data_IF_826094369349
#
_entry.id   IF_826094369349
#
_cell.length_a   1.000
_cell.length_b   1.000
_cell.length_c   1.000
_cell.angle_alpha   90.00
_cell.angle_beta   90.00
_cell.angle_gamma   90.00
#
_symmetry.space_group_name_H-M   'P 1'
#
loop_
_entity.id
_entity.type
_entity.pdbx_description
1 polymer ?
#
# COMPACT_ATOMS: atom_id res chain seq x y z
N UNK A 1 14.58 -7.79 -11.48
CA UNK A 1 13.49 -7.10 -11.95
C UNK A 1 12.26 -7.74 -11.97
N UNK A 2 10.99 -7.11 -11.66
CA UNK A 2 9.86 -7.66 -11.49
C UNK A 2 9.14 -8.53 -13.30
N UNK A 3 10.07 -8.86 -13.99
CA UNK A 3 9.68 -9.19 -15.33
C UNK A 3 10.37 -8.30 -16.24
N UNK A 4 10.02 -7.38 -16.82
CA UNK A 4 10.81 -7.13 -18.19
C UNK A 4 10.93 -5.30 -18.01
N UNK A 5 9.98 -4.60 -16.88
CA UNK A 5 10.25 -3.73 -16.25
C UNK A 5 10.98 -3.25 -15.33
N UNK A 6 11.63 -1.99 -15.48
CA UNK A 6 12.72 -2.08 -14.09
C UNK A 6 11.94 -1.25 -12.89
N UNK A 7 12.31 -1.25 -11.77
CA UNK A 7 11.35 -0.69 -10.37
C UNK A 7 11.14 0.40 -10.82
N UNK A 8 11.71 1.36 -11.36
CA UNK A 8 11.16 2.82 -11.56
C UNK A 8 10.28 2.74 -12.54
N UNK A 9 10.07 2.48 -14.00
CA UNK A 9 8.99 1.89 -14.52
C UNK A 9 7.79 1.16 -14.11
N UNK A 10 7.30 0.57 -13.29
CA UNK A 10 6.68 -0.40 -12.44
C UNK A 10 6.11 0.88 -11.51
N UNK A 11 6.76 1.60 -10.53
CA UNK A 11 6.61 2.93 -9.93
C UNK A 11 6.19 4.07 -10.28
N UNK A 12 6.36 4.42 -11.64
CA UNK A 12 5.66 5.45 -12.82
C UNK A 12 4.31 4.89 -13.42
N UNK A 13 4.15 3.77 -13.72
CA UNK A 13 2.94 3.40 -13.89
C UNK A 13 2.25 3.43 -12.71
N UNK A 14 2.52 2.36 -12.16
CA UNK A 14 1.34 2.61 -10.58
C UNK A 14 0.66 4.33 -10.25
N UNK A 15 2.16 5.35 -9.99
CA UNK A 15 1.63 6.56 -10.20
C UNK A 15 0.49 7.56 -11.06
N UNK A 16 0.84 7.04 -11.93
CA UNK A 16 -0.24 7.48 -13.74
C UNK A 16 -1.59 6.49 -13.30
N UNK A 17 -1.71 5.12 -12.80
CA UNK A 17 -2.79 5.02 -13.12
C UNK A 17 -3.75 4.99 -11.57
N UNK A 18 -2.90 5.97 -10.05
CA UNK A 18 -3.37 6.63 -9.50
C UNK A 18 -3.68 8.08 -9.44
N UNK A 19 -4.37 8.82 -10.14
CA UNK A 19 -4.32 10.08 -10.53
C UNK A 19 -5.44 10.92 -9.64
N UNK A 20 -6.46 10.08 -8.99
CA UNK A 20 -7.51 11.28 -7.94
C UNK A 20 -6.92 11.14 -6.85
N UNK A 21 -6.71 12.38 -6.38
CA UNK A 21 -6.16 13.00 -5.62
C UNK A 21 -6.39 12.16 -4.01
N UNK A 22 -8.05 12.02 -3.96
CA UNK A 22 -8.19 11.00 -2.87
C UNK A 22 -7.66 9.67 -2.93
N UNK A 23 -7.60 8.98 -3.82
CA UNK A 23 -6.92 7.92 -4.23
C UNK A 23 -5.44 7.67 -3.70
N UNK A 24 -4.78 8.79 -3.97
CA UNK A 24 -3.43 9.03 -3.56
C UNK A 24 -2.96 9.59 -2.47
N UNK A 25 -4.12 9.85 -1.31
CA UNK A 25 -4.23 10.68 -0.34
C UNK A 25 -4.45 9.11 0.61
N UNK A 26 -4.98 8.41 0.51
CA UNK A 26 -6.00 7.20 0.96
C UNK A 26 -4.44 6.36 0.74
N UNK A 27 -4.06 6.49 -0.52
CA UNK A 27 -2.70 5.28 -0.93
C UNK A 27 -1.65 5.35 0.38
N UNK A 28 -1.52 6.75 0.32
CA UNK A 28 -0.26 7.13 1.23
C UNK A 28 -0.41 6.70 2.69
N UNK A 29 -1.77 6.80 2.73
CA UNK A 29 -1.28 6.99 4.54
C UNK A 29 -1.90 4.91 4.66
N UNK A 30 -2.67 4.66 4.11
CA UNK A 30 -3.34 2.76 3.82
C UNK A 30 -1.69 2.17 3.76
N UNK A 31 -0.96 2.31 2.51
CA UNK A 31 0.15 1.61 2.70
C UNK A 31 1.30 1.38 3.39
N UNK A 32 1.62 2.56 4.50
CA UNK A 32 2.59 2.49 5.72
C UNK A 32 1.87 1.55 6.85
N UNK A 33 -0.01 2.05 7.08
CA UNK A 33 -0.56 1.27 8.10
C UNK A 33 -0.62 0.08 8.02
N UNK A 34 -0.74 -0.89 6.58
CA UNK A 34 -0.44 -2.05 6.33
C UNK A 34 0.52 -2.71 6.65
N UNK A 35 1.63 -1.88 5.94
CA UNK A 35 2.88 -2.49 6.18
C UNK A 35 3.40 -2.43 7.10
N UNK A 36 3.27 -1.54 8.69
CA UNK A 36 3.87 -1.60 9.37
C UNK A 36 2.55 -2.53 10.32
N UNK A 37 1.24 -3.11 10.24
CA UNK A 37 0.76 -3.95 11.06
C UNK A 37 1.51 -5.26 10.68
N UNK A 38 1.86 -5.39 9.55
CA UNK A 38 2.54 -7.23 9.20
C UNK A 38 3.68 -7.62 10.31
N UNK A 39 5.00 -6.85 10.78
CA UNK A 39 5.69 -6.92 11.71
C UNK A 39 5.02 -6.58 13.27
N UNK A 40 4.52 -5.73 13.27
CA UNK A 40 3.62 -6.02 14.42
C UNK A 40 2.33 -7.07 14.87
N UNK A 41 2.11 -7.86 13.76
CA UNK A 41 1.57 -9.10 14.04
C UNK A 41 3.11 -10.20 14.87
N UNK A 42 3.91 -10.18 14.53
CA UNK A 42 5.08 -10.72 15.15
C UNK A 42 4.90 -10.44 16.67
N UNK A 43 4.67 -9.12 17.00
CA UNK A 43 4.62 -8.78 18.47
C UNK A 43 3.87 -9.46 18.92
N UNK A 44 2.70 -9.24 18.64
CA UNK A 44 1.42 -9.85 18.76
C UNK A 44 1.45 -11.43 19.41
N UNK A 45 2.25 -12.03 19.04
CA UNK A 45 2.81 -13.42 19.19
C UNK A 45 3.07 -13.91 21.10
N UNK A 46 4.07 -12.70 21.43
CA UNK A 46 4.60 -12.49 22.30
C UNK A 46 4.02 -11.33 23.15
N UNK A 47 3.32 -10.74 23.36
CA UNK A 47 2.34 -9.80 24.11
C UNK A 47 1.29 -10.07 23.76
N UNK A 48 0.35 -10.62 24.96
CA UNK A 48 -1.09 -10.85 24.93
C UNK A 48 -1.92 -9.63 24.50
N UNK A 49 -3.01 -9.89 23.84
CA UNK A 49 -4.03 -8.47 23.81
C UNK A 49 -3.19 -7.60 22.89
N UNK A 50 -1.92 -7.94 22.88
CA UNK A 50 -1.89 -6.91 21.26
C UNK A 50 -1.91 -6.91 20.05
N UNK A 51 -2.75 -7.88 19.44
CA UNK A 51 -2.74 -8.14 18.35
C UNK A 51 -4.23 -7.62 17.63
N UNK A 52 -4.88 -6.49 18.08
CA UNK A 52 -5.86 -5.86 18.34
C UNK A 52 -5.68 -4.95 17.41
N UNK A 53 -4.41 -4.46 18.21
CA UNK A 53 -3.57 -2.82 17.51
C UNK A 53 -2.86 -3.34 15.65
N UNK A 54 -2.53 -4.16 15.48
CA UNK A 54 -1.64 -5.09 14.17
C UNK A 54 -3.06 -4.74 12.78
N UNK A 55 -4.68 -5.98 13.64
CA UNK A 55 -5.68 -6.08 13.48
C UNK A 55 -6.08 -4.60 12.87
N UNK A 56 -6.24 -3.47 13.68
CA UNK A 56 -6.75 -2.29 13.58
C UNK A 56 -6.05 -1.52 12.40
N UNK A 57 -4.77 -1.55 12.27
CA UNK A 57 -4.35 -0.86 11.34
C UNK A 57 -4.30 -1.45 10.05
N UNK A 58 -4.03 -2.98 9.97
CA UNK A 58 -4.19 -3.65 8.70
C UNK A 58 -5.93 -3.57 8.33
N UNK A 59 -6.59 -3.56 9.04
CA UNK A 59 -8.05 -3.25 8.41
C UNK A 59 -8.41 -1.64 7.70
N UNK A 60 -8.08 -1.14 9.13
CA UNK A 60 -8.19 0.66 8.53
C UNK A 60 -7.15 0.92 6.99
N UNK A 61 -6.38 0.60 7.06
CA UNK A 61 -5.27 0.49 6.30
C UNK A 61 -5.84 0.10 5.01
N UNK A 62 -6.73 -1.25 4.82
CA UNK A 62 -7.12 -1.91 3.76
C UNK A 62 -8.30 -0.85 3.40
N UNK A 63 -9.15 -0.72 4.15
CA UNK A 63 -10.45 0.17 4.06
C UNK A 63 -10.09 1.59 3.25
N UNK A 64 -9.14 2.08 3.63
CA UNK A 64 -8.28 3.60 3.01
C UNK A 64 -7.73 3.03 1.58
N UNK A 65 -7.14 2.27 1.16
CA UNK A 65 -6.84 1.48 -0.12
C UNK A 65 -8.09 1.49 -1.24
N UNK A 66 -9.38 0.78 -0.32
CA UNK A 66 -10.02 0.51 -1.31
C UNK A 66 -11.49 1.76 -1.40
N UNK A 67 -11.28 3.02 -0.65
CA UNK A 67 -12.37 3.95 -0.37
C UNK A 67 -11.51 4.90 -2.03
N UNK A 68 -9.91 5.10 -1.68
CA UNK A 68 -9.48 5.50 -3.21
C UNK A 68 -9.82 4.94 -4.48
N UNK A 69 -9.55 3.76 -3.97
CA UNK A 69 -10.30 2.85 -5.80
C UNK A 69 -11.57 3.24 -6.32
N UNK A 70 -12.34 3.37 -4.95
CA UNK A 70 -13.74 4.29 -5.30
C UNK A 70 -13.75 5.01 -5.83
N UNK A 71 -13.07 6.04 -5.63
CA UNK A 71 -13.60 7.35 -5.72
C UNK A 71 -12.63 7.20 -7.63
N UNK A 72 -11.35 6.44 -7.53
CA UNK A 72 -10.65 6.67 -8.93
C UNK A 72 -11.64 5.62 -9.78
N UNK A 73 -12.65 5.06 -9.22
CA UNK A 73 -13.38 4.43 -10.51
C UNK A 73 -12.99 3.38 -11.24
N UNK A 74 -11.68 2.64 -10.70
CA UNK A 74 -11.09 1.42 -11.19
C UNK A 74 -10.36 0.52 -9.70
N UNK A 75 -10.66 -0.41 -10.52
CA UNK A 75 -10.40 -1.78 -9.24
C UNK A 75 -9.22 -1.85 -8.87
N UNK A 76 -8.65 -2.27 -7.64
CA UNK A 76 -7.18 -2.30 -7.38
C UNK A 76 -6.19 -3.10 -8.19
N UNK A 77 -5.54 -2.54 -8.40
CA UNK A 77 -4.13 -3.08 -9.30
C UNK A 77 -4.14 -4.64 -8.85
N UNK A 78 -3.88 -5.35 -7.67
CA UNK A 78 -3.37 -6.47 -7.55
C UNK A 78 -4.71 -7.81 -7.79
N UNK A 79 -5.42 -7.08 -8.41
CA UNK A 79 -6.53 -8.45 -9.08
C UNK A 79 -6.16 -8.79 -9.89
N UNK A 80 -5.16 -7.93 -10.97
CA UNK A 80 -4.46 -8.25 -12.17
C UNK A 80 -3.63 -9.13 -11.71
N UNK A 81 -2.39 -8.52 -10.84
CA UNK A 81 -1.15 -8.93 -10.66
C UNK A 81 -0.29 -8.67 -9.11
N UNK A 82 -0.40 -9.36 -8.44
CA UNK A 82 -0.36 -9.41 -7.17
C UNK A 82 1.24 -8.88 -7.17
N UNK A 83 2.02 -8.75 -7.76
CA UNK A 83 3.00 -7.28 -7.68
C UNK A 83 3.36 -6.19 -7.21
N UNK A 84 2.03 -5.58 -7.49
CA UNK A 84 1.68 -4.46 -7.46
C UNK A 84 1.11 -3.83 -6.22
N UNK A 85 1.05 -5.18 -4.89
CA UNK A 85 1.53 -4.94 -3.32
C UNK A 85 2.55 -4.27 -3.13
N UNK A 86 3.77 -5.17 -3.88
CA UNK A 86 4.98 -4.46 -3.85
C UNK A 86 5.27 -3.52 -4.33
N UNK A 87 4.70 -3.24 -5.39
CA UNK A 87 5.39 -2.07 -6.23
C UNK A 87 4.02 -0.67 -5.47
N UNK A 88 3.36 -0.67 -4.75
CA UNK A 88 2.66 0.63 -4.16
C UNK A 88 3.50 0.54 -2.78
N UNK A 89 4.05 -0.56 -2.15
CA UNK A 89 5.33 -0.22 -0.97
C UNK A 89 6.50 0.69 -1.29
N UNK A 90 6.89 -0.14 -2.72
CA UNK A 90 8.10 1.00 -3.01
C UNK A 90 7.87 2.43 -3.57
N UNK A 91 6.40 2.16 -4.61
CA UNK A 91 6.21 3.94 -4.80
C UNK A 91 5.95 4.88 -3.47
N UNK A 92 5.35 4.47 -2.29
CA UNK A 92 5.53 5.05 -1.38
C UNK A 92 6.69 5.13 -0.41
N UNK A 93 7.77 4.23 -0.41
CA UNK A 93 9.17 4.57 0.18
C UNK A 93 9.65 5.76 -0.81
N UNK A 94 9.67 5.84 -2.06
CA UNK A 94 10.06 6.28 -2.95
C UNK A 94 9.74 7.93 -2.74
N UNK A 95 8.09 8.07 -2.57
CA UNK A 95 7.46 9.17 -2.17
C UNK A 95 8.08 9.73 -0.79
N UNK A 96 8.05 9.12 -0.07
CA UNK A 96 8.43 9.58 1.47
C UNK A 96 10.01 9.24 1.64
N UNK A 97 11.16 8.75 1.16
CA UNK A 97 12.44 8.59 1.47
C UNK A 97 13.34 8.87 0.34
N UNK A 98 12.68 9.13 -0.90
CA UNK A 98 13.33 9.26 -2.17
C UNK A 98 14.00 10.78 -2.63
N UNK A 99 15.10 11.20 -2.73
CA UNK A 99 15.33 12.80 -3.68
C UNK A 99 14.92 12.41 -4.33
N UNK A 100 14.09 13.82 -4.87
CA UNK A 100 13.30 14.15 -5.80
C UNK A 100 14.18 14.47 -6.81
#
# INVERSE_FOLDING_TARGET
MLGNKTSDEWVEEYSQSHRHPINKLTHKIGIPMIALSLPLFLVAIIVEGFWIFPLALFVVGWILQFVGHYFEGKPPEFFRDWRFLFVGLRWWLKKTFGKQ
#
